data_IF_826630813449
#
_entry.id   IF_826630813449
#
_cell.length_a   1.000
_cell.length_b   1.000
_cell.length_c   1.000
_cell.angle_alpha   90.00
_cell.angle_beta   90.00
_cell.angle_gamma   90.00
#
_symmetry.space_group_name_H-M   'P 1'
#
loop_
_entity.id
_entity.type
_entity.pdbx_description
1 polymer ?
#
# COMPACT_ATOMS: atom_id res chain seq x y z
N UNK A 1 -2.53 3.76 -27.63
CA UNK A 1 -1.31 3.82 -27.23
C UNK A 1 -0.72 4.65 -26.05
N UNK A 2 0.14 4.21 -25.24
CA UNK A 2 0.33 4.93 -24.50
C UNK A 2 0.51 4.88 -22.67
N UNK A 3 0.26 3.72 -21.99
CA UNK A 3 0.75 2.85 -21.25
C UNK A 3 2.02 2.25 -20.92
N UNK A 4 1.67 1.14 -22.09
CA UNK A 4 3.51 0.36 -21.79
C UNK A 4 4.57 0.97 -22.40
N UNK A 5 4.23 2.22 -23.25
CA UNK A 5 5.64 2.56 -23.87
C UNK A 5 6.24 3.25 -22.87
N UNK A 6 5.57 4.06 -21.99
CA UNK A 6 6.12 4.98 -20.58
C UNK A 6 6.72 3.77 -19.49
N UNK A 7 5.85 3.31 -18.72
CA UNK A 7 6.45 2.58 -18.13
C UNK A 7 8.01 1.34 -18.70
N UNK A 8 8.61 1.10 -20.07
CA UNK A 8 9.25 0.23 -20.60
C UNK A 8 10.38 1.38 -20.53
N UNK A 9 10.14 2.19 -20.83
CA UNK A 9 11.00 4.04 -21.09
C UNK A 9 11.72 4.23 -19.69
N UNK A 10 10.47 4.37 -18.69
CA UNK A 10 11.25 4.06 -17.04
C UNK A 10 12.25 3.10 -16.54
N UNK A 11 11.67 1.70 -17.14
CA UNK A 11 12.49 0.62 -17.02
C UNK A 11 14.02 0.96 -17.19
N UNK A 12 14.18 1.45 -18.48
CA UNK A 12 15.14 1.65 -19.30
C UNK A 12 16.51 2.32 -18.97
N UNK A 13 15.34 3.35 -18.16
CA UNK A 13 16.33 4.73 -17.61
C UNK A 13 16.98 3.92 -16.62
N UNK A 14 16.41 3.38 -15.59
CA UNK A 14 16.43 2.89 -14.24
C UNK A 14 17.08 1.56 -14.11
N UNK A 15 16.94 0.90 -15.59
CA UNK A 15 18.34 0.20 -15.74
C UNK A 15 17.89 -1.50 -14.84
N UNK A 16 16.18 -1.49 -14.51
CA UNK A 16 15.69 -2.54 -14.28
C UNK A 16 14.55 -3.13 -15.24
N UNK A 17 14.48 -4.54 -15.04
CA UNK A 17 13.59 -4.98 -15.75
C UNK A 17 12.34 -4.36 -15.67
N UNK A 18 11.49 -4.08 -16.84
CA UNK A 18 9.45 -4.01 -17.01
C UNK A 18 9.16 -5.13 -15.58
N UNK A 19 9.29 -5.96 -15.57
CA UNK A 19 8.97 -7.11 -14.84
C UNK A 19 8.93 -6.32 -13.07
N UNK A 20 10.35 -5.85 -12.98
CA UNK A 20 9.89 -5.43 -11.43
C UNK A 20 8.98 -4.14 -11.00
N UNK A 21 8.66 -3.73 -12.13
CA UNK A 21 7.35 -3.11 -11.96
C UNK A 21 6.23 -3.41 -11.55
N UNK A 22 6.22 -4.92 -11.96
CA UNK A 22 4.71 -5.57 -12.01
C UNK A 22 5.32 -6.56 -10.45
N UNK A 23 6.18 -6.50 -9.91
CA UNK A 23 6.16 -7.09 -8.53
C UNK A 23 5.75 -6.23 -7.34
N UNK A 24 5.45 -5.16 -7.59
CA UNK A 24 4.40 -4.39 -6.83
C UNK A 24 3.57 -4.47 -6.00
N UNK A 25 3.02 -5.93 -6.11
CA UNK A 25 1.71 -6.46 -6.21
C UNK A 25 0.96 -6.22 -4.81
N UNK A 26 1.31 -5.95 -3.76
CA UNK A 26 0.66 -6.36 -2.58
C UNK A 26 0.62 -5.18 -1.81
N UNK A 27 -0.25 -4.20 -2.29
CA UNK A 27 -0.17 -2.60 -2.21
C UNK A 27 -2.21 -2.52 -1.86
N UNK A 28 -2.55 -2.99 -0.37
CA UNK A 28 -3.84 -2.60 -0.86
C UNK A 28 -4.63 -1.31 0.41
N UNK A 29 -5.25 -0.45 -0.88
CA UNK A 29 -5.88 0.65 -0.16
C UNK A 29 -6.79 0.57 0.90
N UNK A 30 -6.18 1.15 1.79
CA UNK A 30 -6.85 1.19 3.13
C UNK A 30 -8.19 1.98 3.44
N UNK A 31 -7.40 3.31 3.21
CA UNK A 31 -8.86 5.13 2.84
C UNK A 31 -8.22 5.67 2.24
N UNK A 32 -9.10 6.66 1.44
CA UNK A 32 -8.79 8.18 0.98
C UNK A 32 -9.64 8.95 1.95
N UNK A 33 -8.92 9.75 2.56
CA UNK A 33 -9.69 11.20 3.22
C UNK A 33 -10.76 12.29 2.03
N UNK A 34 -10.92 12.83 2.07
CA UNK A 34 -11.81 14.26 0.91
C UNK A 34 -10.51 15.03 0.94
N UNK A 35 -9.40 14.99 1.24
CA UNK A 35 -8.18 15.78 0.84
C UNK A 35 -7.39 14.87 0.07
N UNK A 36 -7.54 14.05 -0.23
CA UNK A 36 -7.01 12.74 -0.93
C UNK A 36 -5.50 12.59 -0.55
N UNK A 37 -5.38 12.21 1.00
CA UNK A 37 -4.57 11.44 1.40
C UNK A 37 -5.17 10.13 1.38
N UNK A 38 -3.79 9.15 1.43
CA UNK A 38 -4.38 7.64 0.83
C UNK A 38 -3.46 6.80 2.29
N UNK A 39 -4.55 6.04 2.72
CA UNK A 39 -3.38 4.88 3.23
C UNK A 39 -3.67 3.64 2.82
N UNK A 40 -2.38 3.23 2.74
CA UNK A 40 -2.00 1.98 1.89
C UNK A 40 -1.51 0.88 3.05
N UNK A 41 -1.43 -0.36 2.90
CA UNK A 41 -0.69 -1.40 2.96
C UNK A 41 -0.10 -1.72 2.46
N UNK A 42 1.09 -1.92 2.65
CA UNK A 42 2.20 -2.48 1.80
C UNK A 42 3.66 -3.14 2.81
N UNK A 43 4.42 -3.88 1.63
CA UNK A 43 5.14 -4.51 2.45
C UNK A 43 6.38 -3.32 2.62
N UNK A 44 7.51 -3.85 3.73
CA UNK A 44 9.02 -3.01 3.50
C UNK A 44 9.20 -3.84 2.61
N UNK A 45 10.97 -3.22 2.50
CA UNK A 45 11.78 -3.75 1.59
C UNK A 45 12.26 -4.83 2.66
N UNK A 46 11.80 -5.39 3.70
CA UNK A 46 12.08 -6.67 4.60
C UNK A 46 11.03 -7.41 4.37
N UNK A 47 9.76 -7.41 3.67
CA UNK A 47 8.84 -8.20 3.56
C UNK A 47 7.84 -8.11 5.00
N UNK A 48 7.96 -7.18 5.86
CA UNK A 48 7.09 -6.57 6.87
C UNK A 48 6.36 -6.02 6.56
N UNK A 49 4.53 -6.26 6.92
CA UNK A 49 3.23 -5.08 6.94
C UNK A 49 3.76 -4.12 6.99
N UNK A 50 3.33 -2.55 6.43
CA UNK A 50 3.13 -1.09 6.96
C UNK A 50 2.57 -0.30 6.21
N UNK A 51 1.60 0.24 6.87
CA UNK A 51 1.00 1.30 6.38
C UNK A 51 1.53 2.57 6.17
N UNK A 52 1.40 3.06 5.06
CA UNK A 52 2.04 4.09 4.42
C UNK A 52 0.76 5.14 4.31
N UNK A 53 1.21 6.77 4.54
CA UNK A 53 0.08 7.42 4.78
C UNK A 53 0.54 8.40 3.73
N UNK A 54 0.14 9.05 2.45
CA UNK A 54 0.95 9.25 1.32
C UNK A 54 -0.32 10.61 0.93
N UNK A 55 0.11 11.59 1.29
CA UNK A 55 -0.66 12.98 1.35
C UNK A 55 -0.72 13.56 -0.21
N UNK A 56 -1.67 14.21 -0.49
CA UNK A 56 -1.72 14.72 -2.06
C UNK A 56 -1.00 14.73 -2.33
N UNK A 57 0.22 15.77 -1.95
CA UNK A 57 1.11 17.14 -2.29
C UNK A 57 2.68 15.69 -2.32
N UNK A 58 3.41 15.78 -3.57
CA UNK A 58 4.66 14.81 -3.39
C UNK A 58 5.75 15.29 -2.38
N UNK A 59 5.66 16.45 -1.49
CA UNK A 59 6.11 16.95 -0.80
C UNK A 59 5.66 16.68 0.84
N UNK A 60 4.64 16.28 1.03
CA UNK A 60 4.30 16.07 2.05
C UNK A 60 5.18 14.37 2.63
N UNK A 61 5.65 14.42 3.85
CA UNK A 61 6.04 13.22 3.96
C UNK A 61 5.40 12.10 4.43
N UNK A 62 5.94 11.35 3.54
CA UNK A 62 4.98 9.98 3.43
C UNK A 62 5.23 9.36 5.07
N UNK A 63 4.63 9.31 6.11
CA UNK A 63 4.20 8.67 7.08
C UNK A 63 4.35 7.13 7.04
N UNK A 64 5.59 6.57 7.33
CA UNK A 64 5.05 4.87 7.23
C UNK A 64 4.95 4.41 8.75
N UNK A 65 4.61 3.59 8.98
CA UNK A 65 3.77 2.87 10.41
C UNK A 65 3.84 0.85 10.43
N UNK A 66 4.33 0.46 11.28
CA UNK A 66 4.27 -0.93 11.02
C UNK A 66 2.87 -1.03 11.01
N UNK A 67 2.43 -1.99 11.03
CA UNK A 67 0.18 -2.32 10.44
C UNK A 67 0.14 -2.79 11.91
N UNK A 68 1.49 -3.63 12.55
CA UNK A 68 1.16 -3.94 14.09
C UNK A 68 0.61 -3.00 15.09
N UNK A 69 1.65 -2.24 14.97
CA UNK A 69 1.82 -0.45 15.80
C UNK A 69 0.30 -0.08 14.93
N UNK A 70 -0.18 0.30 14.13
CA UNK A 70 -0.87 1.37 13.35
C UNK A 70 -2.34 0.12 14.08
N UNK A 71 -2.51 -1.03 14.27
CA UNK A 71 -3.84 -1.65 14.64
C UNK A 71 -3.86 -1.47 16.01
N UNK A 72 -3.11 -1.09 16.99
CA UNK A 72 -2.81 -1.25 18.26
C UNK A 72 -3.36 -0.10 18.82
N UNK A 73 -3.55 1.77 17.54
CA UNK A 73 -3.70 2.69 18.31
C UNK A 73 -5.13 2.63 19.05
N UNK A 74 -5.75 3.12 19.66
CA UNK A 74 -6.79 3.01 20.77
C UNK A 74 -8.02 4.03 19.61
N UNK A 75 -7.33 5.38 18.85
CA UNK A 75 -8.21 5.85 18.22
C UNK A 75 -8.97 4.87 16.45
N UNK A 76 -10.20 5.07 16.73
CA UNK A 76 -10.91 4.55 16.21
C UNK A 76 -11.15 4.99 14.82
N UNK A 77 -10.33 4.63 13.53
CA UNK A 77 -10.19 5.30 12.43
C UNK A 77 -10.45 4.64 11.13
N UNK A 78 -11.17 5.32 9.69
CA UNK A 78 -11.46 4.62 8.66
C UNK A 78 -10.57 3.30 8.44
N UNK A 79 -9.08 3.82 7.99
CA UNK A 79 -8.16 2.97 7.68
C UNK A 79 -7.60 2.01 8.78
N UNK A 80 -8.11 1.93 9.94
CA UNK A 80 -8.14 0.93 10.90
C UNK A 80 -8.99 -0.26 10.80
N UNK A 81 -10.42 0.43 10.64
CA UNK A 81 -11.02 -0.31 10.19
C UNK A 81 -10.87 -1.03 8.97
N UNK A 82 -10.90 -0.75 8.23
CA UNK A 82 -10.38 -0.78 6.40
C UNK A 82 -9.59 -2.57 6.83
N UNK A 83 -8.07 -2.44 7.94
CA UNK A 83 -7.05 -3.23 7.82
C UNK A 83 -7.47 -4.70 8.39
N UNK A 84 -8.65 -3.82 9.77
CA UNK A 84 -9.35 -4.98 10.61
C UNK A 84 -10.01 -6.07 9.35
N UNK A 85 -10.79 -5.77 9.00
CA UNK A 85 -11.89 -6.12 7.71
C UNK A 85 -11.04 -6.46 6.71
N UNK A 86 -10.06 -6.10 6.29
CA UNK A 86 -8.82 -7.05 5.53
C UNK A 86 -8.25 -8.28 6.25
N UNK A 87 -7.56 -8.17 7.36
CA UNK A 87 -7.35 -9.17 7.91
C UNK A 87 -8.72 -10.57 8.46
N UNK A 88 -9.71 -9.99 8.91
CA UNK A 88 -10.94 -10.72 8.94
C UNK A 88 -10.94 -11.97 7.52
N UNK A 89 -11.15 -11.01 6.29
CA UNK A 89 -11.08 -11.15 4.79
C UNK A 89 -10.33 -12.21 4.32
N UNK A 90 -9.01 -12.30 4.70
CA UNK A 90 -8.03 -12.93 4.64
C UNK A 90 -7.99 -14.63 5.35
N UNK A 91 -8.08 -14.20 6.72
CA UNK A 91 -8.49 -15.42 7.33
C UNK A 91 -9.42 -16.06 6.82
N UNK A 92 -10.69 -15.74 6.67
CA UNK A 92 -12.03 -16.11 5.97
C UNK A 92 -11.71 -16.99 4.69
N UNK A 93 -10.85 -16.64 3.99
CA UNK A 93 -10.57 -17.01 2.79
C UNK A 93 -9.49 -18.21 3.04
N UNK A 94 -8.50 -17.91 3.43
CA UNK A 94 -7.45 -19.02 3.96
C UNK A 94 -8.12 -20.61 4.94
N UNK A 95 -9.50 -19.98 5.74
CA UNK A 95 -9.70 -21.46 6.54
C UNK A 95 -11.05 -21.87 5.42
N UNK A 96 -11.00 -21.33 4.03
CA UNK A 96 -12.35 -22.36 3.56
C UNK A 96 -11.93 -23.08 2.45
N UNK A 97 -10.23 -23.61 2.29
CA UNK A 97 -9.26 -24.55 1.74
C UNK A 97 -9.27 -25.42 2.19
#
# INVERSE_FOLDING_TARGET
MTKSNRLRELADVLGVPVAAFRNSKDCYHLHVDPAGTRWILTLDAQGKPIVRRIGRDAGQTSAEECAFLFLRREEETPQRNALIALIERLLTTQLKD
#
